data_IF_364312634898
#
_entry.id   IF_364312634898
#
_cell.length_a   1.000
_cell.length_b   1.000
_cell.length_c   1.000
_cell.angle_alpha   90.00
_cell.angle_beta   90.00
_cell.angle_gamma   90.00
#
_symmetry.space_group_name_H-M   'P 1'
#
loop_
_entity.id
_entity.type
_entity.pdbx_description
1 polymer ?
#
# COMPACT_ATOMS: atom_id res chain seq x y z
N UNK A 1 -12.57 -4.86 24.28
CA UNK A 1 -11.71 -5.26 24.57
C UNK A 1 -10.50 -3.88 24.48
N UNK A 2 -9.86 -3.22 25.71
CA UNK A 2 -9.11 -2.32 25.01
C UNK A 2 -7.35 -3.29 24.59
N UNK A 3 -6.81 -2.70 23.92
CA UNK A 3 -4.95 -3.63 23.23
C UNK A 3 -4.60 -2.47 23.92
N UNK A 4 -3.30 -2.77 24.63
CA UNK A 4 -2.22 -1.79 24.54
C UNK A 4 -1.26 -2.31 23.63
N UNK A 5 -0.85 -1.34 22.65
CA UNK A 5 0.15 -2.10 21.17
C UNK A 5 1.72 -0.96 21.42
N UNK A 6 2.39 -1.82 21.41
CA UNK A 6 3.82 -1.01 21.01
C UNK A 6 4.41 -1.15 19.46
N UNK A 7 4.72 0.11 19.00
CA UNK A 7 4.93 0.65 18.16
C UNK A 7 5.75 0.84 17.46
N UNK A 8 6.75 0.42 16.59
CA UNK A 8 8.17 0.84 15.90
C UNK A 8 7.73 0.88 14.61
N UNK A 9 7.80 2.28 14.27
CA UNK A 9 7.39 2.53 13.12
C UNK A 9 8.91 3.93 11.89
N UNK A 10 8.88 2.38 10.88
CA UNK A 10 9.71 3.34 10.01
C UNK A 10 9.44 4.40 9.48
N UNK A 11 10.12 5.42 9.73
CA UNK A 11 9.79 7.02 9.45
C UNK A 11 11.05 7.32 8.41
N UNK A 12 10.28 7.76 7.18
CA UNK A 12 11.20 8.48 6.05
C UNK A 12 10.66 9.75 5.23
N UNK A 13 11.54 10.55 5.45
CA UNK A 13 11.04 11.59 4.09
C UNK A 13 12.44 11.75 2.83
N UNK A 14 11.64 11.59 1.67
CA UNK A 14 12.99 11.72 0.79
C UNK A 14 13.73 13.31 0.56
N UNK A 15 12.95 13.70 0.83
CA UNK A 15 13.40 15.54 1.09
C UNK A 15 13.85 16.29 2.45
N UNK A 16 13.99 15.25 3.18
CA UNK A 16 14.42 15.49 4.48
C UNK A 16 15.38 14.45 4.92
N UNK A 17 15.00 13.29 4.78
CA UNK A 17 15.84 12.35 5.80
C UNK A 17 17.13 11.46 4.54
N UNK A 18 18.15 11.50 5.48
CA UNK A 18 19.87 10.57 4.72
C UNK A 18 19.03 9.21 4.79
N UNK A 19 18.24 8.63 5.90
CA UNK A 19 18.73 7.32 5.74
C UNK A 19 17.15 7.38 7.05
N UNK A 20 15.76 6.23 6.69
CA UNK A 20 14.80 6.11 7.56
C UNK A 20 15.35 5.49 8.94
N UNK A 21 14.57 6.14 10.11
CA UNK A 21 14.84 5.76 11.33
C UNK A 21 13.66 5.22 11.97
N UNK A 22 13.38 5.16 13.51
CA UNK A 22 12.34 4.12 13.98
C UNK A 22 12.03 4.81 14.96
N UNK A 23 10.90 5.64 14.71
CA UNK A 23 9.86 5.97 15.58
C UNK A 23 9.28 4.84 16.87
N UNK A 24 9.36 4.83 17.47
CA UNK A 24 8.50 4.49 19.03
C UNK A 24 7.60 4.99 19.63
N UNK A 25 6.18 4.30 19.54
CA UNK A 25 5.33 4.59 20.08
C UNK A 25 4.07 3.55 21.35
N UNK A 26 3.89 3.77 22.01
CA UNK A 26 2.84 3.21 22.54
C UNK A 26 1.24 3.72 23.05
N UNK A 27 0.44 2.29 22.04
CA UNK A 27 -1.21 3.04 21.66
C UNK A 27 -2.00 2.49 22.28
N UNK A 28 -3.05 2.54 22.71
CA UNK A 28 -4.00 2.11 23.37
C UNK A 28 -5.82 2.17 22.56
N UNK A 29 -6.08 1.23 22.01
CA UNK A 29 -7.10 1.36 20.99
C UNK A 29 -8.21 -0.21 21.77
N UNK A 30 -9.24 -0.11 21.14
CA UNK A 30 -10.12 -0.86 20.85
C UNK A 30 -10.23 -1.86 20.28
N UNK A 31 -10.22 -3.30 20.71
CA UNK A 31 -9.93 -4.83 19.78
C UNK A 31 -11.02 -4.48 17.99
N UNK A 32 -12.16 -3.65 18.20
CA UNK A 32 -12.97 -3.53 17.26
C UNK A 32 -12.79 -2.31 16.35
N UNK A 33 -12.07 -1.27 16.78
CA UNK A 33 -11.20 -0.42 15.95
C UNK A 33 -10.61 -1.22 14.62
N UNK A 34 -11.03 -0.43 13.24
CA UNK A 34 -10.00 -0.56 12.23
C UNK A 34 -9.07 -0.14 12.46
N UNK A 35 -7.92 -0.48 11.24
CA UNK A 35 -6.46 -0.43 11.41
C UNK A 35 -6.52 1.07 11.06
N UNK A 36 -7.59 1.46 10.49
CA UNK A 36 -7.36 3.24 10.15
C UNK A 36 -7.10 3.87 11.10
N UNK A 37 -8.13 3.47 12.31
CA UNK A 37 -7.62 4.49 13.37
C UNK A 37 -6.60 4.85 14.48
N UNK A 38 -5.80 3.27 13.92
CA UNK A 38 -4.47 3.62 14.54
C UNK A 38 -4.21 4.46 13.72
N UNK A 39 -4.02 4.68 12.28
CA UNK A 39 -2.98 5.62 11.07
C UNK A 39 -3.56 6.94 11.72
N UNK A 40 -4.88 7.14 11.89
CA UNK A 40 -5.32 8.78 12.33
C UNK A 40 -5.02 9.23 13.81
N UNK A 41 -4.71 7.93 14.42
CA UNK A 41 -4.30 8.21 15.86
C UNK A 41 -2.75 8.42 15.50
N UNK A 42 -2.02 8.04 14.51
CA UNK A 42 -0.59 8.74 14.53
C UNK A 42 -0.91 9.73 13.87
N UNK A 43 -1.02 10.13 12.80
CA UNK A 43 -1.46 11.52 12.19
C UNK A 43 -1.74 12.21 13.30
N UNK A 44 -2.62 12.19 14.04
CA UNK A 44 -2.90 13.15 15.41
C UNK A 44 -1.64 13.33 16.08
N UNK A 45 -0.52 12.44 16.08
CA UNK A 45 0.25 12.85 17.57
C UNK A 45 1.88 13.24 16.81
N UNK A 46 1.93 12.54 15.30
CA UNK A 46 3.18 12.88 14.78
C UNK A 46 3.58 13.90 13.65
N UNK A 47 4.37 14.85 13.98
CA UNK A 47 4.49 15.91 12.95
C UNK A 47 4.76 14.99 11.89
N UNK A 48 3.74 15.95 10.47
CA UNK A 48 4.07 15.51 9.45
C UNK A 48 4.37 14.08 8.48
N UNK A 49 3.18 13.41 9.42
CA UNK A 49 3.10 12.03 8.91
C UNK A 49 2.64 12.03 7.37
N UNK A 50 3.02 10.78 7.06
CA UNK A 50 2.88 10.37 5.41
C UNK A 50 1.65 9.07 5.30
N UNK A 51 0.73 9.39 4.97
CA UNK A 51 -0.05 7.79 4.48
C UNK A 51 -1.28 8.25 4.16
N UNK A 52 -2.22 7.43 3.21
CA UNK A 52 -2.89 7.14 1.99
C UNK A 52 -4.07 7.48 3.03
N UNK A 53 -4.89 8.19 3.34
CA UNK A 53 -6.02 8.52 4.04
C UNK A 53 -7.43 7.20 3.95
N UNK A 54 -7.53 7.33 2.52
CA UNK A 54 -8.36 6.49 1.72
C UNK A 54 -7.98 4.83 1.75
N UNK A 55 -6.57 4.69 1.75
CA UNK A 55 -6.40 3.35 1.66
C UNK A 55 -5.12 3.01 2.52
N UNK A 56 -5.05 2.06 3.44
CA UNK A 56 -4.05 1.65 4.28
C UNK A 56 -3.53 0.60 3.91
N UNK A 57 -2.57 0.71 3.28
CA UNK A 57 -1.62 -0.36 2.95
C UNK A 57 -0.13 -0.31 3.30
N UNK A 58 0.48 -1.31 4.45
CA UNK A 58 1.34 -1.60 5.56
C UNK A 58 1.94 -2.87 5.47
N UNK A 59 3.24 -2.68 6.09
CA UNK A 59 3.90 -4.15 6.67
C UNK A 59 3.65 -3.80 7.84
N UNK A 60 3.56 -5.30 8.44
CA UNK A 60 2.90 -5.05 10.11
C UNK A 60 4.21 -6.29 10.32
N UNK A 61 5.29 -6.18 10.84
CA UNK A 61 5.82 -7.47 10.92
C UNK A 61 6.18 -7.91 9.77
N UNK A 62 6.65 -7.26 8.94
CA UNK A 62 7.28 -8.10 7.50
C UNK A 62 5.95 -8.40 6.72
N UNK A 63 4.65 -8.53 7.34
CA UNK A 63 3.88 -9.45 6.46
C UNK A 63 2.65 -7.74 5.87
N UNK A 64 2.42 -8.43 4.53
CA UNK A 64 1.67 -6.89 4.01
C UNK A 64 0.23 -7.15 4.74
N UNK A 65 -0.36 -6.17 5.27
CA UNK A 65 -1.52 -5.72 5.31
C UNK A 65 -2.16 -4.38 4.35
N UNK A 66 -3.44 -5.06 3.85
CA UNK A 66 -3.77 -4.22 2.32
C UNK A 66 -5.22 -3.90 2.35
N UNK A 67 -6.06 -4.41 3.80
CA UNK A 67 -7.19 -4.44 3.90
C UNK A 67 -7.43 -3.59 5.80
N UNK A 68 -8.85 -2.81 5.72
CA UNK A 68 -8.53 -2.26 7.16
C UNK A 68 -9.16 -3.10 7.91
N UNK A 69 -8.45 -3.58 8.55
CA UNK A 69 -8.78 -4.95 9.26
C UNK A 69 -9.04 -4.33 10.86
N UNK A 70 -9.37 -5.26 11.93
CA UNK A 70 -9.34 -4.98 13.43
C UNK A 70 -8.36 -4.85 14.11
N UNK A 71 -8.38 -4.07 15.21
CA UNK A 71 -6.91 -4.35 15.42
C UNK A 71 -7.35 -5.23 16.73
N UNK A 72 -8.11 -6.27 16.92
CA UNK A 72 -8.18 -7.60 17.82
C UNK A 72 -7.78 -8.70 16.40
N UNK A 73 -8.10 -8.65 15.32
CA UNK A 73 -7.45 -9.64 14.53
C UNK A 73 -6.09 -9.37 14.55
N UNK A 74 -5.18 -8.11 14.21
CA UNK A 74 -4.06 -7.89 14.38
C UNK A 74 -3.42 -8.32 15.06
N UNK A 75 -3.68 -8.39 16.35
CA UNK A 75 -3.19 -8.44 17.84
C UNK A 75 -3.48 -9.92 18.00
N UNK A 76 -3.86 -10.81 17.77
CA UNK A 76 -4.01 -12.29 17.26
C UNK A 76 -3.38 -12.76 16.32
N UNK A 77 -2.97 -12.19 15.05
CA UNK A 77 -1.89 -12.66 14.23
C UNK A 77 -0.46 -12.11 14.58
N UNK A 78 -0.18 -11.17 15.31
CA UNK A 78 1.05 -10.06 15.51
C UNK A 78 1.33 -10.41 16.59
N UNK A 79 0.43 -10.66 18.01
CA UNK A 79 1.23 -10.07 19.18
C UNK A 79 0.95 -8.59 19.43
N UNK A 80 1.36 -8.14 20.30
CA UNK A 80 1.22 -6.74 20.74
C UNK A 80 2.42 -5.62 20.28
N UNK A 81 3.31 -6.19 19.73
CA UNK A 81 4.44 -5.29 19.31
C UNK A 81 4.37 -5.46 17.83
N UNK A 82 4.16 -4.28 16.99
CA UNK A 82 4.31 -4.11 15.61
C UNK A 82 5.59 -3.08 14.97
N UNK A 83 6.42 -3.51 14.22
CA UNK A 83 6.74 -3.07 13.49
C UNK A 83 5.99 -2.65 12.49
N UNK A 84 5.85 -1.26 12.13
CA UNK A 84 5.65 -0.67 10.63
C UNK A 84 5.92 -0.17 9.91
N UNK A 85 6.04 -0.66 8.54
CA UNK A 85 6.64 0.12 7.64
C UNK A 85 5.81 -0.11 6.22
N UNK A 86 6.38 1.11 5.27
CA UNK A 86 5.82 1.10 3.61
C UNK A 86 5.89 -0.25 3.36
N UNK A 87 4.97 -0.77 2.53
CA UNK A 87 4.62 -1.97 1.94
C UNK A 87 6.20 -1.92 0.09
N UNK A 88 6.53 -0.40 0.06
CA UNK A 88 7.53 -0.65 -0.88
C UNK A 88 8.67 0.66 -0.68
N UNK A 89 9.59 -0.22 0.58
CA UNK A 89 10.33 1.14 0.85
C UNK A 89 11.00 1.58 0.56
N UNK A 90 11.79 0.63 -1.05
CA UNK A 90 12.66 1.79 -2.04
C UNK A 90 12.27 2.84 -2.69
N UNK A 91 10.52 2.93 -2.81
CA UNK A 91 9.98 3.72 -3.51
C UNK A 91 9.36 4.42 -2.62
N UNK A 92 9.68 4.43 -1.01
CA UNK A 92 8.90 5.21 -0.48
C UNK A 92 9.04 6.71 -0.67
N UNK A 93 8.20 7.84 -0.84
CA UNK A 93 8.34 8.83 -0.93
C UNK A 93 8.01 9.38 0.73
N UNK A 94 7.82 9.12 1.80
CA UNK A 94 7.05 9.75 2.64
C UNK A 94 6.54 8.63 3.67
N UNK A 95 7.19 8.83 5.06
CA UNK A 95 6.29 7.24 5.80
C UNK A 95 5.89 6.41 5.03
N UNK A 96 4.68 6.37 4.76
CA UNK A 96 3.90 5.06 4.10
C UNK A 96 3.49 5.52 2.76
N UNK A 97 3.51 6.98 2.15
CA UNK A 97 3.69 7.24 0.75
C UNK A 97 4.42 6.70 -0.11
N UNK A 98 3.93 6.02 -1.37
CA UNK A 98 4.96 5.75 -2.28
C UNK A 98 4.69 6.10 -3.00
N UNK A 99 6.15 6.25 -4.28
CA UNK A 99 5.87 6.99 -5.38
C UNK A 99 5.74 5.99 -6.31
N UNK A 100 4.31 5.95 -7.18
CA UNK A 100 3.73 5.70 -8.27
C UNK A 100 3.60 6.36 -9.85
N UNK A 101 4.28 6.87 -10.07
CA UNK A 101 4.95 7.41 -10.98
C UNK A 101 5.09 6.50 -11.95
N UNK A 102 5.84 5.37 -11.56
CA UNK A 102 6.02 4.67 -13.30
C UNK A 102 4.84 3.66 -13.76
N UNK A 103 4.03 3.65 -13.07
CA UNK A 103 2.62 3.18 -13.09
C UNK A 103 1.66 3.92 -14.06
N UNK A 104 2.12 5.57 -14.49
CA UNK A 104 1.51 6.47 -15.17
C UNK A 104 1.14 6.26 -16.82
N UNK A 105 2.36 5.78 -17.44
CA UNK A 105 2.47 5.15 -18.24
C UNK A 105 1.57 3.84 -18.63
N UNK A 106 1.85 2.79 -18.02
CA UNK A 106 1.15 1.21 -18.19
C UNK A 106 -0.46 1.81 -17.78
N UNK A 107 -0.65 2.30 -17.06
CA UNK A 107 -2.15 2.52 -17.11
C UNK A 107 -3.05 3.40 -18.32
N UNK A 108 -1.92 4.52 -18.56
CA UNK A 108 -2.33 5.11 -19.97
C UNK A 108 -2.30 4.32 -21.36
N UNK A 109 -1.84 3.37 -21.76
CA UNK A 109 -1.80 2.07 -22.02
C UNK A 109 -3.38 1.51 -22.12
N UNK A 110 -3.36 1.74 -20.79
CA UNK A 110 -4.84 0.69 -21.09
C UNK A 110 -6.63 1.53 -21.28
N UNK A 111 -6.04 2.89 -20.30
CA UNK A 111 -6.62 3.49 -20.63
C UNK A 111 -7.24 4.00 -21.93
N UNK A 112 -6.20 3.78 -22.91
CA UNK A 112 -6.71 4.19 -24.63
C UNK A 112 -7.27 3.12 -25.10
N UNK A 113 -7.08 1.81 -24.86
CA UNK A 113 -7.49 0.47 -25.38
C UNK A 113 -9.31 0.34 -24.97
N UNK A 114 -9.46 0.66 -23.34
CA UNK A 114 -11.29 0.85 -22.91
C UNK A 114 -11.56 1.93 -21.58
N UNK A 115 -12.01 2.11 -21.88
CA UNK A 115 -12.38 3.21 -20.65
C UNK A 115 -12.64 2.73 -19.44
N UNK A 116 -11.15 3.00 -18.57
CA UNK A 116 -11.52 2.96 -17.17
C UNK A 116 -12.56 3.60 -15.72
N UNK A 117 -13.11 2.67 -15.47
CA UNK A 117 -14.29 3.01 -14.54
C UNK A 117 -14.16 3.41 -13.25
N UNK A 118 -14.02 4.34 -11.94
CA UNK A 118 -13.78 4.31 -10.86
C UNK A 118 -13.47 2.98 -10.06
N UNK A 119 -14.65 2.21 -10.55
CA UNK A 119 -14.62 1.16 -9.43
C UNK A 119 -13.29 0.19 -9.97
N UNK A 120 -12.66 0.24 -11.62
CA UNK A 120 -11.48 -0.53 -11.73
C UNK A 120 -10.25 0.37 -11.39
N UNK A 121 -9.93 1.46 -11.50
CA UNK A 121 -9.26 2.17 -11.03
C UNK A 121 -9.08 1.93 -9.66
N UNK A 122 -10.09 1.45 -8.50
CA UNK A 122 -9.95 1.02 -7.13
C UNK A 122 -9.35 -0.43 -7.23
N UNK A 123 -9.98 -1.18 -7.73
CA UNK A 123 -9.48 -2.43 -7.98
C UNK A 123 -7.44 -2.25 -8.24
N UNK A 124 -7.27 -1.60 -9.45
CA UNK A 124 -5.94 -1.71 -9.60
C UNK A 124 -5.17 -0.91 -7.97
N UNK A 125 -5.76 0.16 -7.29
CA UNK A 125 -5.30 0.47 -6.21
C UNK A 125 -5.10 -0.54 -5.15
N UNK A 126 -5.85 -1.75 -5.11
CA UNK A 126 -6.25 -2.77 -4.06
C UNK A 126 -4.66 -3.40 -4.67
N UNK A 127 -4.46 -3.06 -5.74
CA UNK A 127 -3.65 -4.43 -6.06
C UNK A 127 -2.03 -3.57 -6.17
N UNK A 128 -2.15 -2.40 -6.26
CA UNK A 128 -0.46 -1.74 -5.91
C UNK A 128 -0.01 -2.10 -5.19
N UNK A 129 0.17 -3.08 -3.71
CA UNK A 129 1.64 -3.66 -3.63
C UNK A 129 1.94 -4.75 -4.34
N UNK A 130 1.02 -5.50 -4.57
CA UNK A 130 1.63 -6.55 -5.78
C UNK A 130 2.59 -5.90 -6.57
N UNK A 131 2.24 -4.51 -7.34
CA UNK A 131 3.29 -4.24 -8.53
C UNK A 131 4.91 -3.96 -7.71
N UNK A 132 5.24 -4.04 -6.66
CA UNK A 132 6.89 -3.70 -5.73
C UNK A 132 7.35 -5.36 -5.04
N UNK A 133 6.32 -6.74 -5.25
CA UNK A 133 6.65 -7.73 -4.85
C UNK A 133 8.20 -8.41 -5.28
N UNK A 134 8.46 -7.95 -7.04
CA UNK A 134 9.39 -8.71 -7.66
C UNK A 134 10.36 -7.42 -7.14
N UNK A 135 11.30 -8.33 -6.92
CA UNK A 135 13.22 -7.71 -7.59
C UNK A 135 13.05 -7.34 -9.05
N UNK A 136 12.33 -7.95 -9.67
CA UNK A 136 12.60 -6.95 -11.29
C UNK A 136 11.74 -5.39 -11.24
N UNK A 137 10.93 -5.45 -10.20
CA UNK A 137 9.95 -4.23 -10.32
C UNK A 137 11.19 -3.45 -9.96
N UNK A 138 12.28 -3.36 -8.79
CA UNK A 138 12.83 -2.63 -8.56
C UNK A 138 14.66 -2.41 -9.82
N UNK A 139 14.33 -3.09 -10.22
CA UNK A 139 15.76 -2.86 -11.30
C UNK A 139 15.18 -2.47 -12.69
N UNK A 140 14.27 -2.69 -13.39
CA UNK A 140 13.82 -2.74 -14.50
C UNK A 140 12.39 -1.53 -14.19
N UNK A 141 12.99 -0.25 -15.14
CA UNK A 141 11.88 1.04 -15.01
C UNK A 141 10.77 0.97 -15.81
N UNK A 142 10.69 -0.32 -16.62
CA UNK A 142 9.81 -0.53 -17.40
C UNK A 142 8.63 -1.56 -17.41
N UNK A 143 8.98 -2.45 -15.97
CA UNK A 143 8.50 -2.95 -15.34
C UNK A 143 7.25 -3.22 -14.20
N UNK A 144 6.07 -3.07 -14.93
CA UNK A 144 4.61 -2.38 -14.16
C UNK A 144 5.06 -3.35 -12.62
N UNK A 145 5.32 -4.77 -12.66
CA UNK A 145 5.18 -5.27 -11.54
C UNK A 145 4.21 -6.12 -11.58
N UNK A 146 4.04 -7.45 -10.81
CA UNK A 146 3.20 -8.43 -10.96
C UNK A 146 1.29 -7.91 -10.42
N UNK A 147 1.04 -6.84 -9.67
CA UNK A 147 -0.14 -6.52 -9.47
C UNK A 147 -0.35 -5.37 -10.45
N UNK A 148 0.18 -5.10 -11.75
CA UNK A 148 0.00 -4.71 -13.16
C UNK A 148 -0.87 -5.79 -14.18
N UNK A 149 -0.08 -6.96 -14.01
CA UNK A 149 -0.81 -7.60 -14.65
C UNK A 149 -1.96 -8.67 -14.06
N UNK A 150 -1.76 -8.35 -12.67
CA UNK A 150 -3.49 -9.35 -12.32
C UNK A 150 -4.35 -7.90 -12.48
N UNK A 151 -4.18 -6.86 -12.63
CA UNK A 151 -5.06 -5.73 -13.02
C UNK A 151 -5.46 -6.29 -14.38
N UNK A 152 -4.78 -6.08 -15.67
CA UNK A 152 -5.00 -6.68 -16.78
C UNK A 152 -5.40 -7.57 -16.83
N UNK A 153 -4.84 -8.85 -16.30
CA UNK A 153 -6.29 -10.37 -16.31
C UNK A 153 -7.53 -9.73 -15.56
N UNK A 154 -8.07 -8.67 -14.47
CA UNK A 154 -8.98 -8.79 -14.29
C UNK A 154 -9.87 -7.85 -15.32
N UNK A 155 -9.06 -6.79 -16.19
CA UNK A 155 -9.73 -5.67 -17.27
C UNK A 155 -10.08 -6.92 -18.25
N UNK A 156 -9.05 -7.93 -18.73
CA UNK A 156 -9.93 -8.44 -19.78
C UNK A 156 -11.17 -9.61 -19.59
N UNK A 157 -11.09 -9.91 -18.23
CA UNK A 157 -12.64 -10.59 -18.13
C UNK A 157 -13.82 -9.34 -17.64
N UNK A 158 -13.41 -8.19 -17.43
CA UNK A 158 -14.74 -7.23 -17.84
C UNK A 158 -14.74 -6.86 -19.21
N UNK A 159 -13.51 -6.97 -19.62
CA UNK A 159 -13.85 -6.42 -20.86
C UNK A 159 -13.62 -6.88 -22.30
N UNK A 160 -14.03 -7.93 -22.64
CA UNK A 160 -13.94 -9.42 -23.44
C UNK A 160 -13.56 -8.85 -25.17
N UNK A 161 -14.31 -7.90 -25.34
CA UNK A 161 -13.96 -7.37 -26.68
C UNK A 161 -12.93 -6.83 -27.08
N UNK A 162 -12.39 -6.19 -25.89
CA UNK A 162 -10.64 -5.16 -26.05
C UNK A 162 -9.48 -6.51 -25.67
N UNK A 163 -9.90 -7.82 -25.28
CA UNK A 163 -9.17 -8.70 -24.99
C UNK A 163 -7.84 -9.07 -25.50
N UNK A 164 -8.12 -9.28 -26.62
CA UNK A 164 -7.11 -9.44 -27.96
C UNK A 164 -6.15 -8.17 -27.62
N UNK A 165 -6.23 -6.79 -27.40
CA UNK A 165 -5.16 -5.69 -27.27
C UNK A 165 -5.04 -5.81 -25.99
N UNK A 166 -5.65 -5.72 -24.84
CA UNK A 166 -4.99 -6.01 -23.68
C UNK A 166 -4.02 -6.74 -23.64
N UNK A 167 -4.31 -8.23 -23.77
CA UNK A 167 -3.06 -8.88 -23.85
C UNK A 167 -1.95 -8.62 -24.98
N UNK A 168 -1.56 -7.67 -25.31
CA UNK A 168 -0.62 -7.27 -26.07
C UNK A 168 0.28 -6.30 -24.84
N UNK A 169 -0.36 -5.91 -23.70
CA UNK A 169 0.47 -5.01 -23.36
C UNK A 169 1.46 -5.65 -22.00
#
# INVERSE_FOLDING_TARGET
MQEQIQLEILRFDIKKDYLPYTHKDIVILEETNPLSELFALLDSRLLHFGYNKHRIQVKINDVLVHQDVSVGMLCERFGRHWRLESFAPKATAHDFLVNTDFLSAPLALVRNICPVSSEEEELFFNLLPFCFLSPLSQNLPDYAGEGFFLFLAEMIKMHPQQASELMRL
#
